data_IF_494644917667
#
_entry.id   IF_494644917667
#
_cell.length_a   1.000
_cell.length_b   1.000
_cell.length_c   1.000
_cell.angle_alpha   90.00
_cell.angle_beta   90.00
_cell.angle_gamma   90.00
#
_symmetry.space_group_name_H-M   'P 1'
#
loop_
_entity.id
_entity.type
_entity.pdbx_description
1 polymer ?
#
# COMPACT_ATOMS: atom_id res chain seq x y z
N UNK A 1 -10.08 5.34 39.65
CA UNK A 1 -10.26 4.91 37.80
C UNK A 1 -10.06 5.86 37.28
N UNK A 2 -8.60 6.61 37.16
CA UNK A 2 -7.98 7.73 36.43
C UNK A 2 -6.88 7.31 35.56
N UNK A 3 -6.78 5.95 35.56
CA UNK A 3 -5.19 5.91 35.21
C UNK A 3 -5.42 4.44 33.81
N UNK A 4 -6.89 5.06 33.29
CA UNK A 4 -6.87 3.96 32.14
C UNK A 4 -7.18 4.86 30.70
N UNK A 5 -6.96 5.77 31.53
CA UNK A 5 -7.19 7.30 29.73
C UNK A 5 -6.33 7.91 29.40
N UNK A 6 -4.67 7.26 29.83
CA UNK A 6 -3.72 8.37 29.82
C UNK A 6 -2.79 7.33 28.50
N UNK A 7 -3.16 6.35 28.21
CA UNK A 7 -2.47 5.40 27.32
C UNK A 7 -3.61 4.83 25.80
N UNK A 8 -4.29 6.30 25.62
CA UNK A 8 -4.74 5.95 24.33
C UNK A 8 -3.63 7.05 23.31
N UNK A 9 -2.23 6.53 23.49
CA UNK A 9 -1.29 6.86 22.56
C UNK A 9 -0.99 7.03 21.38
N UNK A 10 -1.96 7.56 20.82
CA UNK A 10 -0.94 7.48 19.18
C UNK A 10 -1.05 6.79 17.61
N UNK A 11 -2.07 5.81 17.87
CA UNK A 11 -2.13 5.30 16.49
C UNK A 11 -2.31 6.66 15.58
N UNK A 12 -2.15 7.08 15.02
CA UNK A 12 -2.42 8.49 13.77
C UNK A 12 -2.96 8.11 12.71
N UNK A 13 -4.11 7.71 12.81
CA UNK A 13 -5.02 6.69 12.09
C UNK A 13 -4.63 7.35 10.04
N UNK A 14 -4.16 6.32 9.46
CA UNK A 14 -3.77 6.90 8.45
C UNK A 14 -5.32 7.74 7.47
N UNK A 15 -5.42 8.91 7.43
CA UNK A 15 -6.42 9.80 6.53
C UNK A 15 -6.19 9.11 5.47
N UNK A 16 -7.48 9.08 5.02
CA UNK A 16 -8.32 8.21 3.63
C UNK A 16 -6.99 8.82 2.62
N UNK A 17 -6.46 10.27 2.65
CA UNK A 17 -6.07 10.83 1.34
C UNK A 17 -4.77 10.21 1.43
N UNK A 18 -4.17 9.68 2.04
CA UNK A 18 -2.71 8.90 2.46
C UNK A 18 -2.64 7.60 1.73
N UNK A 19 -3.74 6.98 2.28
CA UNK A 19 -4.02 5.55 2.03
C UNK A 19 -4.22 5.67 0.22
N UNK A 20 -4.82 6.65 -0.31
CA UNK A 20 -5.14 7.07 -1.23
C UNK A 20 -3.91 7.28 -2.41
N UNK A 21 -2.64 8.00 -1.52
CA UNK A 21 -1.80 8.09 -1.92
C UNK A 21 -0.84 6.83 -2.29
N UNK A 22 -0.76 6.05 -0.94
CA UNK A 22 -0.05 4.61 -1.60
C UNK A 22 -0.72 4.06 -2.15
N UNK A 23 -1.91 3.96 -2.37
CA UNK A 23 -2.36 3.32 -3.39
C UNK A 23 -2.34 3.75 -5.27
N UNK A 24 -2.13 5.05 -5.29
CA UNK A 24 -1.60 5.19 -6.33
C UNK A 24 0.24 4.81 -6.56
N UNK A 25 0.75 4.69 -5.38
CA UNK A 25 2.24 4.98 -5.43
C UNK A 25 2.26 3.09 -6.16
N UNK A 26 1.60 2.32 -5.30
CA UNK A 26 1.37 0.76 -5.72
C UNK A 26 1.09 0.49 -7.07
N UNK A 27 0.09 0.87 -7.42
CA UNK A 27 -0.35 1.24 -9.40
C UNK A 27 0.63 1.55 -10.16
N UNK A 28 1.65 2.78 -9.95
CA UNK A 28 2.51 3.11 -10.20
C UNK A 28 3.69 2.30 -10.55
N UNK A 29 4.06 1.28 -9.85
CA UNK A 29 5.41 0.06 -9.97
C UNK A 29 4.48 -1.11 -10.18
N UNK A 30 3.13 -1.14 -10.17
CA UNK A 30 3.44 -2.09 -11.25
C UNK A 30 3.13 -1.50 -13.01
N UNK A 31 2.34 -0.59 -12.65
CA UNK A 31 2.30 -0.28 -14.66
C UNK A 31 3.71 -0.10 -14.71
N UNK A 32 4.29 0.27 -14.33
CA UNK A 32 5.85 0.95 -14.94
C UNK A 32 6.72 -0.63 -14.77
N UNK A 33 6.79 -1.20 -13.61
CA UNK A 33 7.01 -3.19 -13.90
C UNK A 33 6.62 -3.45 -15.53
N UNK A 34 5.45 -3.70 -15.65
CA UNK A 34 5.03 -4.28 -16.59
C UNK A 34 5.41 -3.26 -18.04
N UNK A 35 5.75 -2.11 -18.34
CA UNK A 35 6.29 -1.60 -19.01
C UNK A 35 7.86 -2.11 -19.23
N UNK A 36 8.34 -1.77 -18.46
CA UNK A 36 9.87 -2.45 -18.61
C UNK A 36 10.11 -3.47 -18.88
N UNK A 37 9.43 -5.04 -18.03
CA UNK A 37 9.46 -5.83 -18.62
C UNK A 37 8.97 -6.27 -20.14
N UNK A 38 8.10 -5.71 -20.89
CA UNK A 38 7.79 -5.22 -22.31
C UNK A 38 9.22 -4.94 -23.08
N UNK A 39 9.97 -4.07 -22.29
CA UNK A 39 11.29 -3.63 -23.17
C UNK A 39 12.61 -4.25 -23.01
N UNK A 40 12.52 -5.35 -21.49
CA UNK A 40 13.86 -5.73 -21.11
C UNK A 40 13.28 -7.18 -20.34
N UNK A 41 13.86 -7.65 -21.19
CA UNK A 41 13.96 -9.80 -20.70
C UNK A 41 14.66 -9.60 -19.16
N UNK A 42 13.48 -8.74 -18.39
CA UNK A 42 13.79 -9.39 -17.11
C UNK A 42 14.10 -10.68 -16.11
N UNK A 43 14.77 -11.17 -15.32
CA UNK A 43 14.57 -12.72 -14.46
C UNK A 43 13.11 -12.34 -14.04
N UNK A 44 13.02 -13.65 -13.95
CA UNK A 44 11.58 -14.34 -13.32
C UNK A 44 11.52 -13.67 -11.89
N UNK A 45 12.59 -13.98 -11.32
CA UNK A 45 12.48 -13.27 -9.67
C UNK A 45 12.86 -12.00 -9.76
N UNK A 46 12.64 -11.02 -10.65
CA UNK A 46 12.83 -9.66 -10.80
C UNK A 46 11.35 -9.26 -11.45
N UNK A 47 10.93 -9.74 -12.34
CA UNK A 47 9.27 -9.48 -12.66
C UNK A 47 8.43 -9.55 -10.88
N UNK A 48 8.78 -11.38 -10.67
CA UNK A 48 8.08 -11.80 -9.48
C UNK A 48 8.20 -10.42 -8.22
N UNK A 49 9.44 -10.05 -7.95
CA UNK A 49 9.53 -8.92 -6.96
C UNK A 49 9.33 -7.87 -7.53
N UNK A 50 9.13 -7.29 -8.69
CA UNK A 50 8.22 -5.97 -8.57
C UNK A 50 6.57 -6.20 -8.59
N UNK A 51 5.98 -7.25 -9.24
CA UNK A 51 4.52 -7.13 -8.81
C UNK A 51 4.74 -7.52 -7.34
N UNK A 52 5.20 -8.57 -6.98
CA UNK A 52 5.03 -8.81 -5.41
C UNK A 52 5.16 -7.27 -4.54
N UNK A 53 5.96 -6.75 -4.74
CA UNK A 53 6.47 -5.26 -4.00
C UNK A 53 5.05 -4.46 -4.31
N UNK A 54 4.50 -4.31 -5.41
CA UNK A 54 3.32 -3.80 -6.05
C UNK A 54 2.12 -3.95 -5.30
N UNK A 55 2.22 -5.49 -5.55
CA UNK A 55 0.62 -6.13 -4.84
C UNK A 55 1.06 -5.76 -3.10
N UNK A 56 1.75 -5.87 -2.12
CA UNK A 56 2.18 -5.42 -1.70
C UNK A 56 1.90 -4.27 -0.86
N UNK A 57 1.91 -3.16 -1.55
CA UNK A 57 1.76 -1.62 -1.19
C UNK A 57 0.14 -1.43 -1.64
N UNK A 58 -0.44 -2.36 -2.53
CA UNK A 58 -1.64 -2.47 -2.34
C UNK A 58 -2.31 -2.67 -1.43
N UNK A 59 -1.86 -4.09 -0.93
CA UNK A 59 -2.57 -4.95 0.40
C UNK A 59 -2.50 -3.95 1.52
N UNK A 60 -1.13 -3.35 1.68
CA UNK A 60 -0.71 -1.76 2.58
C UNK A 60 -1.92 -0.98 3.07
N UNK A 61 -2.20 -0.36 1.46
CA UNK A 61 -3.07 0.43 1.46
C UNK A 61 -4.70 0.40 1.66
N UNK A 62 -4.79 -0.89 1.76
CA UNK A 62 -6.25 -1.07 1.89
C UNK A 62 -6.83 -1.77 3.14
N UNK A 63 -5.51 -2.23 3.74
CA UNK A 63 -5.45 -2.59 5.44
C UNK A 63 -5.66 -1.30 6.27
N UNK A 64 -4.73 -0.88 5.72
CA UNK A 64 -4.32 0.67 6.47
C UNK A 64 -5.52 1.69 5.85
N UNK A 65 -5.88 2.09 4.82
CA UNK A 65 -6.96 2.81 4.15
C UNK A 65 -8.42 2.57 5.05
N UNK A 66 -8.60 3.08 6.15
CA UNK A 66 -9.94 3.00 6.59
C UNK A 66 -10.97 3.65 5.61
N UNK A 67 -11.62 2.65 4.17
CA UNK A 67 -11.93 2.89 3.35
C UNK A 67 -13.30 2.52 3.53
N UNK A 68 -13.77 3.45 4.53
CA UNK A 68 -15.46 3.04 5.09
C UNK A 68 -15.81 2.93 3.82
N UNK A 69 -16.36 1.07 4.14
CA UNK A 69 -17.49 0.55 3.00
C UNK A 69 -18.98 1.63 3.19
N UNK A 70 -19.04 2.35 1.99
CA UNK A 70 -20.27 2.98 2.00
C UNK A 70 -21.16 1.85 1.93
N UNK A 71 -21.71 1.87 2.84
CA UNK A 71 -22.83 0.56 3.37
C UNK A 71 -24.19 1.58 3.68
#
# INVERSE_FOLDING_TARGET
MKLLNFKKNNMKKITKRKALILLSIGLFVIASSQIFSHFIELTDFTKGSFIGIGIGLLLTSIVFGNFKTVQ
#
